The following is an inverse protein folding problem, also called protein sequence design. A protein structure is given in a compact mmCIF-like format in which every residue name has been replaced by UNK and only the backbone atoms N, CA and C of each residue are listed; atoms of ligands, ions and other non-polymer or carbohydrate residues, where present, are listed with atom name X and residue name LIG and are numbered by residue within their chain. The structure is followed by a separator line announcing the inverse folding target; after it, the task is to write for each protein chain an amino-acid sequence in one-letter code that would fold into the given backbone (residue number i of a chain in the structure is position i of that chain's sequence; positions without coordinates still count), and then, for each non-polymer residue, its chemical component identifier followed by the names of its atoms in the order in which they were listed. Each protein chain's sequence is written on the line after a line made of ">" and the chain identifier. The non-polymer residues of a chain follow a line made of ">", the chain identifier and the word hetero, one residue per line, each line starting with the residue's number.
data_IF_423951235173
#
_entry.id   IF_423951235173
#
_cell.length_a   1.000
_cell.length_b   1.000
_cell.length_c   1.000
_cell.angle_alpha   90.00
_cell.angle_beta   90.00
_cell.angle_gamma   90.00
#
_symmetry.space_group_name_H-M   'P 1'
#
loop_
_entity.id
_entity.type
_entity.pdbx_description
1 polymer ?
#
# COMPACT_ATOMS: atom_id res chain seq x y z
N UNK A 1 -19.66 23.41 -48.25
CA UNK A 1 -19.77 24.14 -46.48
C UNK A 1 -20.30 22.89 -45.84
N UNK A 2 -21.89 22.33 -45.68
CA UNK A 2 -22.01 21.80 -45.16
C UNK A 2 -21.28 20.15 -44.36
N UNK A 3 -20.18 19.75 -45.30
CA UNK A 3 -19.40 18.31 -45.58
C UNK A 3 -18.72 19.30 -44.50
N UNK A 4 -17.60 19.94 -45.04
CA UNK A 4 -17.08 20.58 -43.69
C UNK A 4 -17.08 20.96 -42.74
N UNK A 5 -18.25 21.47 -42.25
CA UNK A 5 -18.60 21.47 -40.99
C UNK A 5 -18.71 19.92 -40.35
N UNK A 6 -19.59 19.03 -40.73
CA UNK A 6 -19.77 17.80 -40.26
C UNK A 6 -18.78 16.86 -40.02
N UNK A 7 -16.86 17.01 -40.79
CA UNK A 7 -15.90 16.44 -40.69
C UNK A 7 -15.37 17.13 -39.28
N UNK A 8 -15.16 18.64 -38.99
CA UNK A 8 -14.58 19.33 -37.92
C UNK A 8 -16.02 18.55 -36.32
N UNK A 9 -17.10 18.01 -36.58
CA UNK A 9 -17.62 17.93 -35.02
C UNK A 9 -16.62 16.44 -34.48
N UNK A 10 -15.95 15.56 -35.78
CA UNK A 10 -15.32 14.18 -35.30
C UNK A 10 -14.19 14.16 -34.46
N UNK A 11 -13.37 14.67 -34.06
CA UNK A 11 -12.32 15.14 -34.00
C UNK A 11 -12.11 15.66 -32.17
N UNK A 12 -13.19 14.58 -31.25
CA UNK A 12 -13.14 14.72 -30.13
C UNK A 12 -12.31 13.85 -29.85
N UNK A 13 -11.01 13.49 -30.45
CA UNK A 13 -10.21 12.83 -29.17
C UNK A 13 -9.31 12.87 -27.99
N UNK A 14 -10.08 12.45 -26.81
CA UNK A 14 -9.17 13.01 -25.61
C UNK A 14 -7.58 12.02 -25.79
N UNK A 15 -6.95 12.62 -26.43
CA UNK A 15 -5.41 12.26 -25.87
C UNK A 15 -4.83 12.69 -24.70
N UNK A 16 -4.89 11.34 -24.26
CA UNK A 16 -4.27 11.39 -22.54
C UNK A 16 -2.58 11.48 -22.97
N UNK A 17 -2.09 12.68 -23.05
CA UNK A 17 -0.45 12.29 -22.87
C UNK A 17 -0.17 11.72 -21.79
N UNK A 18 0.76 10.71 -21.94
CA UNK A 18 2.12 10.30 -20.87
C UNK A 18 2.85 11.45 -20.67
N UNK A 19 2.73 11.43 -19.40
CA UNK A 19 3.37 12.92 -19.08
C UNK A 19 2.35 14.47 -18.56
N UNK A 20 1.39 14.44 -18.69
CA UNK A 20 0.98 15.38 -18.61
C UNK A 20 0.15 15.10 -17.26
N UNK A 21 -0.14 14.26 -16.48
CA UNK A 21 -1.60 14.17 -15.08
C UNK A 21 0.08 13.93 -13.97
N UNK A 22 -0.27 14.89 -13.04
CA UNK A 22 0.21 15.14 -11.74
C UNK A 22 -0.63 14.44 -10.63
N UNK A 23 -0.05 13.82 -9.90
CA UNK A 23 -0.37 13.00 -8.71
C UNK A 23 -0.67 14.15 -7.39
N UNK A 24 -2.23 14.38 -8.26
CA UNK A 24 -2.66 15.25 -6.74
C UNK A 24 -2.24 14.75 -5.05
N UNK A 25 -3.13 13.04 -5.03
CA UNK A 25 -3.06 12.97 -3.69
C UNK A 25 -3.21 11.08 -4.07
N UNK A 26 -2.37 10.58 -3.22
CA UNK A 26 -2.24 9.42 -2.77
C UNK A 26 -2.83 9.23 -1.08
N UNK A 27 -4.21 8.30 -0.82
CA UNK A 27 -4.46 7.95 0.38
C UNK A 27 -4.66 6.48 -0.05
N UNK A 28 -3.66 5.98 1.30
CA UNK A 28 -3.82 4.26 1.70
C UNK A 28 -3.76 3.82 3.35
N UNK A 29 -4.68 2.72 3.73
CA UNK A 29 -4.92 2.17 4.59
C UNK A 29 -3.92 0.88 4.31
N UNK A 30 -3.24 0.82 5.12
CA UNK A 30 -2.30 -0.63 5.46
C UNK A 30 -2.76 -1.09 6.75
N UNK A 31 -2.51 -2.19 6.94
CA UNK A 31 -1.74 -3.04 8.00
C UNK A 31 -0.53 -3.21 8.61
N UNK A 32 -0.30 -2.77 10.21
CA UNK A 32 0.52 -2.97 10.52
C UNK A 32 1.95 -4.30 9.71
N UNK A 33 3.01 -4.15 9.97
CA UNK A 33 3.57 -5.18 9.50
C UNK A 33 3.64 -6.15 9.96
N UNK A 34 4.72 -7.63 9.95
CA UNK A 34 4.94 -8.71 10.79
C UNK A 34 5.44 -8.11 11.96
N UNK A 35 4.25 -9.28 13.08
CA UNK A 35 4.46 -8.72 14.39
C UNK A 35 4.67 -10.44 15.40
N UNK A 36 5.54 -10.38 16.41
CA UNK A 36 4.70 -11.24 17.36
C UNK A 36 3.52 -11.50 17.85
N UNK A 37 3.00 -12.07 18.24
CA UNK A 37 1.51 -12.80 18.77
C UNK A 37 1.18 -11.99 19.78
N UNK A 38 0.04 -11.34 19.82
CA UNK A 38 -0.36 -10.61 21.23
C UNK A 38 -0.71 -10.98 22.13
N UNK A 39 -1.00 -12.66 22.39
CA UNK A 39 -1.87 -13.81 23.41
C UNK A 39 -0.91 -15.19 22.87
N UNK A 40 -0.88 -16.00 23.43
CA UNK A 40 -0.71 -17.47 23.49
C UNK A 40 -1.44 -18.12 24.60
N UNK A 41 -1.72 -19.41 23.99
CA UNK A 41 -2.48 -20.21 25.00
C UNK A 41 -1.70 -20.94 25.59
N UNK A 42 -1.82 -21.48 27.04
CA UNK A 42 -1.90 -21.88 28.34
C UNK A 42 -0.58 -22.64 28.06
N UNK A 43 -0.91 -23.54 27.42
CA UNK A 43 0.79 -25.03 27.00
C UNK A 43 1.34 -24.51 25.93
N UNK A 44 1.16 -23.30 25.38
CA UNK A 44 2.41 -22.84 24.47
C UNK A 44 3.81 -23.10 24.95
N UNK A 45 4.94 -23.71 24.28
CA UNK A 45 6.16 -23.29 25.04
C UNK A 45 6.75 -22.16 24.96
N UNK A 46 6.61 -21.62 23.86
CA UNK A 46 6.46 -20.23 23.71
C UNK A 46 5.93 -19.09 24.42
N UNK A 47 6.72 -18.39 25.48
CA UNK A 47 6.12 -17.49 26.08
C UNK A 47 6.49 -15.59 25.62
N UNK A 48 5.61 -14.78 26.27
CA UNK A 48 6.50 -13.33 25.63
C UNK A 48 7.76 -13.49 25.56
N UNK A 49 8.50 -13.59 26.88
CA UNK A 49 9.86 -13.72 26.90
C UNK A 49 10.53 -13.77 25.70
N UNK A 50 10.30 -15.34 25.07
CA UNK A 50 11.21 -15.49 23.78
C UNK A 50 10.71 -14.81 22.88
N UNK A 51 9.86 -13.97 22.75
CA UNK A 51 9.89 -12.81 21.17
C UNK A 51 11.10 -12.04 21.69
N UNK A 52 12.25 -12.40 21.51
CA UNK A 52 13.39 -11.07 22.14
C UNK A 52 13.75 -10.15 20.57
N UNK A 53 12.82 -10.40 19.81
CA UNK A 53 13.47 -9.28 18.26
C UNK A 53 12.28 -8.43 18.42
N UNK A 54 12.68 -7.61 17.89
CA UNK A 54 11.91 -6.02 17.33
C UNK A 54 11.58 -5.46 18.30
N UNK A 55 11.93 -5.24 19.49
CA UNK A 55 11.87 -4.50 20.76
C UNK A 55 10.72 -5.26 22.02
N UNK A 56 11.31 -6.33 21.84
CA UNK A 56 10.89 -7.73 22.59
C UNK A 56 9.24 -8.02 23.50
N UNK A 57 8.81 -8.86 23.34
CA UNK A 57 7.63 -9.20 24.06
C UNK A 57 6.57 -9.63 22.76
N UNK A 58 5.20 -9.63 23.45
CA UNK A 58 4.21 -9.77 22.52
C UNK A 58 3.67 -8.31 21.75
N UNK A 59 2.74 -8.51 20.54
CA UNK A 59 2.22 -7.63 19.98
C UNK A 59 3.48 -6.47 18.83
N UNK A 60 4.95 -6.51 19.35
CA UNK A 60 5.91 -6.31 18.68
C UNK A 60 6.26 -6.43 17.11
N UNK A 61 6.30 -5.47 16.77
CA UNK A 61 7.01 -5.08 15.15
C UNK A 61 8.36 -6.20 15.14
N UNK A 62 8.07 -6.99 14.06
CA UNK A 62 9.30 -7.58 13.31
C UNK A 62 10.13 -7.16 13.02
N UNK A 63 11.52 -7.61 12.94
CA UNK A 63 12.99 -6.33 12.47
C UNK A 63 12.80 -7.35 10.69
N UNK A 64 12.31 -7.94 10.51
CA UNK A 64 12.86 -8.86 9.47
C UNK A 64 11.94 -8.64 8.27
N UNK A 65 10.50 -7.54 8.10
CA UNK A 65 9.60 -7.31 7.51
C UNK A 65 9.83 -5.69 7.58
N UNK A 66 10.35 -4.90 7.80
CA UNK A 66 10.85 -3.54 7.18
C UNK A 66 11.10 -3.26 6.07
N UNK A 67 10.56 -2.67 5.11
CA UNK A 67 11.07 -2.93 3.37
C UNK A 67 11.30 -1.45 3.14
N UNK A 68 12.07 -0.53 3.55
CA UNK A 68 12.85 0.77 3.85
C UNK A 68 14.15 0.72 4.23
N UNK A 69 15.15 0.01 2.75
CA UNK A 69 16.34 0.32 2.89
C UNK A 69 16.75 0.48 1.33
#
# INVERSE_FOLDING_TARGET
>A
MLIALLLTLTSTGIALKDGEMELLLVQVIWRHGDRSPTLTFQSDPFKDADWTFGGGGFGQLSPVNFPFK
#
